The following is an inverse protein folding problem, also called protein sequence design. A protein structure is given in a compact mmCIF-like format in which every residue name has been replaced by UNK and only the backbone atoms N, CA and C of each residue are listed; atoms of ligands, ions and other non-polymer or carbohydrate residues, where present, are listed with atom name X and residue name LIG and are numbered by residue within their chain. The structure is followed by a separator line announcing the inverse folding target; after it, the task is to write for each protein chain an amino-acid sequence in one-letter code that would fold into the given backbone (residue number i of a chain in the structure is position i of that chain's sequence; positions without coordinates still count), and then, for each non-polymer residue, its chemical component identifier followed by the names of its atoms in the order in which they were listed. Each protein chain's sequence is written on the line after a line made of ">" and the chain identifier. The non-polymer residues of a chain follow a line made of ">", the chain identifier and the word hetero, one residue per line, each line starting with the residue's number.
data_IF_811252790366
#
_entry.id   IF_811252790366
#
_cell.length_a   1.000
_cell.length_b   1.000
_cell.length_c   1.000
_cell.angle_alpha   90.00
_cell.angle_beta   90.00
_cell.angle_gamma   90.00
#
_symmetry.space_group_name_H-M   'P 1'
#
loop_
_entity.id
_entity.type
_entity.pdbx_description
1 polymer ?
#
# COMPACT_ATOMS: atom_id res chain seq x y z
N UNK A 1 -28.79 20.50 -67.71
CA UNK A 1 -29.24 19.83 -66.01
C UNK A 1 -27.82 18.49 -65.97
N UNK A 2 -27.78 17.79 -66.77
CA UNK A 2 -26.51 16.30 -66.95
C UNK A 2 -25.31 17.19 -66.16
N UNK A 3 -25.42 18.29 -66.92
CA UNK A 3 -23.46 19.00 -66.08
C UNK A 3 -23.57 19.15 -64.54
N UNK A 4 -24.62 19.47 -64.10
CA UNK A 4 -24.89 19.57 -62.74
C UNK A 4 -24.75 18.45 -61.70
N UNK A 5 -24.93 17.39 -62.14
CA UNK A 5 -25.53 16.34 -61.66
C UNK A 5 -23.52 15.54 -62.21
N UNK A 6 -23.07 16.00 -62.92
CA UNK A 6 -21.56 15.43 -62.82
C UNK A 6 -20.82 16.29 -61.57
N UNK A 7 -21.21 17.36 -62.05
CA UNK A 7 -20.35 18.59 -60.95
C UNK A 7 -20.71 17.70 -59.32
N UNK A 8 -21.73 17.23 -58.85
CA UNK A 8 -22.69 16.77 -57.79
C UNK A 8 -21.77 15.30 -57.20
N UNK A 9 -21.96 14.51 -58.45
CA UNK A 9 -21.05 13.28 -58.45
C UNK A 9 -19.57 13.68 -58.18
N UNK A 10 -18.84 14.21 -58.61
CA UNK A 10 -17.30 14.89 -58.48
C UNK A 10 -16.79 15.28 -57.38
N UNK A 11 -18.46 15.84 -56.82
CA UNK A 11 -17.97 16.54 -55.15
C UNK A 11 -18.20 15.26 -54.23
N UNK A 12 -18.92 14.50 -54.62
CA UNK A 12 -18.95 13.20 -53.76
C UNK A 12 -18.06 12.60 -53.47
N UNK A 13 -17.26 12.79 -55.36
CA UNK A 13 -16.31 11.54 -55.22
C UNK A 13 -14.70 12.49 -54.25
N UNK A 14 -14.68 13.25 -54.16
CA UNK A 14 -14.00 14.07 -53.89
C UNK A 14 -13.89 13.95 -51.63
N UNK A 15 -15.08 14.06 -51.46
CA UNK A 15 -15.66 14.60 -50.29
C UNK A 15 -15.04 12.70 -49.25
N UNK A 16 -15.74 11.82 -50.29
CA UNK A 16 -15.32 10.24 -49.75
C UNK A 16 -13.83 9.84 -49.96
N UNK A 17 -13.18 10.37 -50.89
CA UNK A 17 -11.55 10.20 -50.77
C UNK A 17 -10.82 11.03 -49.71
N UNK A 18 -11.61 12.47 -49.21
CA UNK A 18 -10.98 13.44 -48.17
C UNK A 18 -11.18 12.20 -46.92
N UNK A 19 -12.86 11.81 -46.60
CA UNK A 19 -13.39 11.07 -45.23
C UNK A 19 -12.02 9.63 -45.36
N UNK A 20 -12.27 9.19 -46.36
CA UNK A 20 -11.08 7.99 -46.21
C UNK A 20 -10.07 8.06 -45.84
N UNK A 21 -9.30 9.24 -46.21
CA UNK A 21 -8.01 9.92 -46.08
C UNK A 21 -7.97 10.08 -44.32
N UNK A 22 -8.89 10.73 -43.89
CA UNK A 22 -8.84 11.54 -42.74
C UNK A 22 -9.08 10.31 -41.67
N UNK A 23 -9.65 9.12 -42.01
CA UNK A 23 -9.64 8.15 -41.21
C UNK A 23 -8.54 7.20 -41.24
N UNK A 24 -7.87 6.91 -41.99
CA UNK A 24 -6.83 6.61 -42.33
C UNK A 24 -5.24 7.34 -41.92
N UNK A 25 -5.34 8.99 -41.64
CA UNK A 25 -4.70 9.49 -40.70
C UNK A 25 -4.72 9.13 -39.42
N UNK A 26 -6.03 9.52 -38.75
CA UNK A 26 -6.39 9.13 -37.46
C UNK A 26 -5.66 7.92 -36.80
N UNK A 27 -6.08 6.43 -37.16
CA UNK A 27 -5.69 5.69 -37.07
C UNK A 27 -4.22 5.69 -36.69
N UNK A 28 -3.08 5.84 -37.60
CA UNK A 28 -1.84 6.46 -37.53
C UNK A 28 -1.56 6.76 -36.37
N UNK A 29 -2.02 8.32 -36.45
CA UNK A 29 -1.66 8.73 -35.48
C UNK A 29 -1.63 8.47 -33.61
N UNK A 30 -2.82 7.54 -33.61
CA UNK A 30 -3.30 7.21 -32.12
C UNK A 30 -2.41 6.04 -32.17
N UNK A 31 -1.93 4.83 -33.06
CA UNK A 31 -0.93 4.19 -33.11
C UNK A 31 0.27 5.09 -32.77
N UNK A 32 0.58 5.66 -33.56
CA UNK A 32 1.54 5.74 -33.12
C UNK A 32 2.45 6.61 -31.42
N UNK A 33 0.86 7.69 -31.13
CA UNK A 33 0.57 7.86 -29.45
C UNK A 33 1.06 6.63 -28.85
N UNK A 34 0.24 5.45 -29.06
CA UNK A 34 0.48 4.31 -28.39
C UNK A 34 1.65 3.82 -28.14
N UNK A 35 2.29 3.18 -29.27
CA UNK A 35 3.52 3.33 -29.38
C UNK A 35 4.67 4.09 -28.35
N UNK A 36 4.80 4.70 -28.48
CA UNK A 36 5.15 5.84 -27.61
C UNK A 36 5.02 6.11 -26.22
N UNK A 37 3.63 6.01 -25.70
CA UNK A 37 3.50 5.99 -24.52
C UNK A 37 4.22 4.11 -24.04
N UNK A 38 3.68 3.34 -24.74
CA UNK A 38 4.23 1.63 -24.67
C UNK A 38 5.91 1.30 -24.47
N UNK A 39 6.82 2.70 -25.07
CA UNK A 39 8.03 2.81 -25.04
C UNK A 39 8.55 2.94 -23.69
N UNK A 40 7.72 4.56 -23.17
CA UNK A 40 8.16 4.98 -22.20
C UNK A 40 7.72 4.39 -20.90
N UNK A 41 6.25 3.28 -21.07
CA UNK A 41 5.85 2.45 -19.70
C UNK A 41 7.01 1.24 -19.88
N UNK A 42 7.78 1.16 -21.09
CA UNK A 42 9.24 0.17 -20.30
C UNK A 42 10.14 0.88 -20.32
N UNK A 43 10.49 1.31 -20.51
CA UNK A 43 11.94 2.28 -19.94
C UNK A 43 11.47 2.69 -18.35
N UNK A 44 10.60 2.76 -17.60
CA UNK A 44 10.07 2.91 -16.27
C UNK A 44 9.93 2.02 -15.50
N UNK A 45 9.90 0.67 -16.57
CA UNK A 45 10.03 -0.58 -15.98
C UNK A 45 11.56 -0.77 -15.37
N UNK A 46 12.09 -0.83 -16.19
CA UNK A 46 13.80 -1.41 -16.51
C UNK A 46 14.24 0.27 -15.34
N UNK A 47 13.82 1.04 -15.35
CA UNK A 47 14.45 1.92 -14.18
C UNK A 47 14.09 1.26 -12.72
N UNK A 48 12.66 0.90 -12.50
CA UNK A 48 12.04 -0.16 -11.32
C UNK A 48 12.91 -0.97 -11.13
N UNK A 49 13.06 -1.83 -12.17
CA UNK A 49 14.07 -3.33 -12.00
C UNK A 49 15.43 -3.32 -11.51
N UNK A 50 16.38 -1.98 -11.97
CA UNK A 50 17.40 -1.63 -11.60
C UNK A 50 17.28 -0.88 -9.87
N UNK A 51 16.48 -0.29 -9.74
CA UNK A 51 16.28 0.49 -8.36
C UNK A 51 16.19 -0.99 -7.24
N UNK A 52 15.39 -1.92 -8.07
CA UNK A 52 15.04 -3.40 -7.13
C UNK A 52 15.85 -3.86 -7.02
N UNK A 53 17.33 -4.14 -7.73
CA UNK A 53 18.71 -4.71 -7.90
C UNK A 53 19.32 -3.97 -6.97
N UNK A 54 19.36 -2.87 -6.88
CA UNK A 54 20.01 -2.05 -5.58
C UNK A 54 19.45 -2.08 -4.54
N UNK A 55 18.04 -2.16 -4.63
CA UNK A 55 17.82 -2.65 -3.08
C UNK A 55 17.81 -3.88 -2.84
N UNK A 56 17.73 -4.54 -3.38
CA UNK A 56 18.26 -6.43 -3.08
C UNK A 56 19.85 -6.21 -2.71
N UNK A 57 21.00 -5.17 -2.94
CA UNK A 57 22.29 -5.50 -3.09
C UNK A 57 22.58 -4.50 -1.70
N UNK A 58 21.90 -3.64 -1.13
CA UNK A 58 21.62 -3.15 -0.44
C UNK A 58 21.19 -3.75 0.77
N UNK A 59 20.04 -4.59 0.79
CA UNK A 59 19.34 -5.40 1.89
C UNK A 59 19.88 -6.66 2.03
N UNK A 60 21.57 -6.86 1.71
CA UNK A 60 22.24 -8.46 1.80
C UNK A 60 22.49 -8.33 3.57
N UNK A 61 21.77 -10.02 4.09
CA UNK A 61 21.91 -9.62 5.29
C UNK A 61 22.93 -10.37 5.98
N UNK A 62 24.14 -10.35 5.13
CA UNK A 62 25.38 -10.83 5.68
C UNK A 62 26.60 -9.70 5.98
N UNK A 63 25.59 -8.33 5.11
CA UNK A 63 26.26 -6.99 5.46
C UNK A 63 25.83 -6.19 6.37
N UNK A 64 24.24 -6.05 7.15
CA UNK A 64 23.83 -6.02 8.09
C UNK A 64 23.72 -6.57 9.07
N UNK A 65 24.51 -7.58 9.01
CA UNK A 65 25.18 -8.33 10.41
C UNK A 65 26.44 -8.11 10.47
N UNK A 66 27.07 -7.97 9.68
CA UNK A 66 28.56 -7.28 9.91
C UNK A 66 28.86 -5.84 10.54
N UNK A 67 27.70 -4.74 9.63
CA UNK A 67 27.03 -3.44 10.51
C UNK A 67 27.29 -3.89 11.75
N UNK A 68 25.98 -4.51 12.02
CA UNK A 68 25.09 -4.41 13.40
C UNK A 68 26.78 -5.49 14.26
N UNK A 69 27.43 -6.41 13.95
CA UNK A 69 28.61 -6.88 14.87
C UNK A 69 29.18 -5.63 15.15
N UNK A 70 29.63 -5.21 14.08
CA UNK A 70 30.61 -3.93 14.24
C UNK A 70 30.21 -2.69 15.19
N UNK A 71 28.84 -2.36 15.00
CA UNK A 71 28.67 -1.24 15.53
C UNK A 71 27.37 -1.19 16.70
N UNK A 72 27.05 -2.41 17.27
CA UNK A 72 26.17 -2.21 18.02
C UNK A 72 26.64 -4.36 18.63
N UNK A 73 26.42 -4.24 19.90
CA UNK A 73 26.99 -5.32 20.51
C UNK A 73 25.55 -6.09 21.20
N UNK A 74 25.25 -6.29 20.10
CA UNK A 74 23.99 -7.27 19.66
C UNK A 74 24.25 -8.81 19.96
N UNK A 75 23.94 -9.14 21.64
CA UNK A 75 23.72 -11.06 21.64
C UNK A 75 23.00 -11.58 20.32
N UNK A 76 23.12 -12.96 19.95
CA UNK A 76 22.63 -13.74 18.95
C UNK A 76 21.32 -13.93 19.89
N UNK A 77 19.73 -13.88 19.33
CA UNK A 77 18.63 -13.95 19.84
C UNK A 77 18.96 -15.61 20.51
N UNK A 78 19.00 -16.09 21.60
CA UNK A 78 18.78 -17.00 22.71
C UNK A 78 16.84 -17.46 22.36
N UNK A 79 17.25 -18.76 22.08
CA UNK A 79 15.66 -19.36 21.72
C UNK A 79 15.04 -19.20 23.27
N UNK A 80 15.48 -18.97 24.51
CA UNK A 80 15.07 -18.85 25.79
C UNK A 80 14.47 -17.39 25.76
N UNK A 81 14.55 -16.53 25.08
CA UNK A 81 13.70 -15.37 24.48
C UNK A 81 12.11 -15.52 23.64
N UNK A 82 12.50 -16.30 23.49
CA UNK A 82 11.64 -16.49 22.40
C UNK A 82 9.71 -17.30 22.72
N UNK A 83 9.29 -16.17 23.85
CA UNK A 83 8.35 -17.03 25.35
C UNK A 83 6.91 -16.72 23.91
N UNK A 84 6.08 -17.81 24.08
CA UNK A 84 4.41 -18.45 23.42
C UNK A 84 3.94 -17.29 24.52
N UNK A 85 2.57 -16.54 23.54
CA UNK A 85 1.93 -16.02 24.53
C UNK A 85 0.73 -16.57 25.48
N UNK A 86 1.18 -17.89 25.27
CA UNK A 86 0.63 -18.76 26.67
C UNK A 86 1.82 -18.97 28.07
N UNK A 87 2.92 -18.93 27.52
CA UNK A 87 4.63 -18.77 28.66
C UNK A 87 4.26 -17.23 29.56
N UNK A 88 3.08 -16.19 29.15
CA UNK A 88 2.76 -15.04 29.76
C UNK A 88 2.61 -14.73 30.88
N UNK A 89 2.71 -14.93 32.15
CA UNK A 89 2.21 -14.84 33.62
C UNK A 89 0.73 -14.12 33.13
N UNK A 90 -0.21 -14.26 33.33
CA UNK A 90 -1.72 -13.62 33.76
C UNK A 90 -1.50 -12.31 34.04
N UNK A 91 -1.78 -11.20 33.57
CA UNK A 91 -1.68 -10.01 33.86
C UNK A 91 -1.73 -9.66 35.34
N UNK A 92 -1.51 -9.61 36.56
CA UNK A 92 -1.80 -9.42 37.86
C UNK A 92 -3.03 -8.83 37.71
N UNK A 93 -3.75 -8.50 38.60
CA UNK A 93 -4.98 -7.54 38.62
C UNK A 93 -4.54 -6.34 39.32
N UNK A 94 -4.71 -5.40 38.97
CA UNK A 94 -4.77 -4.01 38.84
C UNK A 94 -5.57 -3.63 40.48
N UNK A 95 -4.46 -4.25 41.48
CA UNK A 95 -5.23 -3.56 42.52
C UNK A 95 -4.66 -2.29 42.46
N UNK A 96 -6.42 -1.52 42.85
CA UNK A 96 -5.73 0.27 42.77
C UNK A 96 -5.57 0.55 44.49
N UNK A 97 -4.06 0.37 44.03
CA UNK A 97 -2.98 1.12 45.71
C UNK A 97 -3.36 2.16 46.10
N UNK A 98 -4.33 3.22 45.28
CA UNK A 98 -4.39 4.42 45.38
C UNK A 98 -6.18 4.55 46.37
N UNK A 99 -7.02 3.56 46.11
CA UNK A 99 -8.15 3.80 46.47
C UNK A 99 -8.38 2.92 47.72
N UNK A 100 -7.33 1.75 47.95
CA UNK A 100 -6.78 1.09 49.28
C UNK A 100 -6.52 2.58 50.52
N UNK A 101 -5.75 2.96 50.08
CA UNK A 101 -4.34 4.54 49.99
C UNK A 101 -6.00 5.50 50.84
N UNK A 102 -6.50 5.97 50.03
CA UNK A 102 -7.49 6.38 50.44
C UNK A 102 -8.79 6.03 51.11
N UNK A 103 -8.75 5.08 51.05
CA UNK A 103 -9.63 3.94 52.52
C UNK A 103 -9.08 4.11 53.55
N UNK A 104 -7.94 4.06 53.53
CA UNK A 104 -6.85 3.88 54.97
C UNK A 104 -7.08 5.57 55.55
N UNK A 105 -6.55 6.21 54.66
CA UNK A 105 -7.03 7.80 55.23
C UNK A 105 -8.28 8.12 55.82
N UNK A 106 -9.21 7.74 55.41
CA UNK A 106 -10.78 7.83 55.81
C UNK A 106 -11.26 8.86 55.22
N UNK A 107 -10.88 8.97 53.74
CA UNK A 107 -11.29 9.86 53.01
C UNK A 107 -12.19 9.69 51.92
N UNK A 108 -12.84 8.44 52.11
CA UNK A 108 -14.10 8.21 51.56
C UNK A 108 -15.08 8.48 51.67
N UNK A 109 -15.34 9.92 51.20
CA UNK A 109 -16.77 10.30 50.37
C UNK A 109 -16.71 9.51 49.11
N UNK A 110 -18.41 9.40 48.72
CA UNK A 110 -18.79 8.71 47.57
C UNK A 110 -18.22 9.24 46.45
N UNK A 111 -17.05 8.38 45.89
CA UNK A 111 -16.21 8.94 44.70
C UNK A 111 -16.61 8.05 43.76
N UNK A 112 -17.65 8.87 42.77
CA UNK A 112 -18.19 7.90 41.36
C UNK A 112 -16.38 7.58 40.56
N UNK A 113 -16.13 6.40 41.38
CA UNK A 113 -15.07 5.49 40.53
C UNK A 113 -16.31 5.10 39.41
N UNK A 114 -16.32 5.37 38.35
CA UNK A 114 -16.63 4.72 37.44
C UNK A 114 -16.75 3.07 37.38
N UNK A 115 -17.38 2.58 37.44
CA UNK A 115 -17.20 1.05 37.52
C UNK A 115 -17.44 0.76 35.89
N UNK A 116 -16.16 0.57 35.50
CA UNK A 116 -16.09 -0.07 34.40
C UNK A 116 -16.47 -0.96 33.59
N UNK A 117 -17.87 -0.56 32.99
CA UNK A 117 -18.51 -0.98 32.41
C UNK A 117 -18.65 -2.24 31.09
N UNK A 118 -18.44 -3.34 31.86
CA UNK A 118 -18.54 -4.68 30.90
C UNK A 118 -17.32 -4.73 29.86
N UNK A 119 -16.70 -5.23 29.83
CA UNK A 119 -15.53 -6.37 29.21
C UNK A 119 -16.18 -6.77 27.88
N UNK A 120 -16.71 -6.17 27.56
CA UNK A 120 -17.51 -6.48 25.75
C UNK A 120 -16.81 -5.28 24.93
N UNK A 121 -15.47 -4.54 25.08
CA UNK A 121 -15.34 -3.82 24.05
C UNK A 121 -14.64 -4.69 22.84
N UNK A 122 -15.30 -5.35 22.11
CA UNK A 122 -14.66 -6.15 20.62
C UNK A 122 -14.19 -5.71 20.36
N UNK A 123 -12.81 -5.95 19.75
CA UNK A 123 -11.78 -5.55 19.20
C UNK A 123 -12.73 -5.92 17.49
N UNK A 124 -12.04 -4.69 16.99
CA UNK A 124 -12.57 -5.13 15.55
C UNK A 124 -11.88 -6.13 14.89
N UNK A 125 -12.37 -7.55 14.57
CA UNK A 125 -11.71 -8.68 13.68
C UNK A 125 -10.88 -7.49 12.42
N UNK A 126 -9.62 -7.34 12.26
CA UNK A 126 -9.21 -6.94 10.86
C UNK A 126 -9.13 -8.35 10.14
N UNK A 127 -10.61 -8.91 9.51
CA UNK A 127 -10.70 -9.87 8.63
C UNK A 127 -9.86 -9.67 7.32
N UNK A 128 -8.86 -10.03 7.50
CA UNK A 128 -7.23 -10.74 6.41
C UNK A 128 -8.47 -10.99 5.07
N UNK A 129 -8.35 -10.83 3.88
CA UNK A 129 -8.82 -11.34 2.93
C UNK A 129 -8.38 -12.18 2.27
N UNK A 130 -9.05 -13.44 2.41
CA UNK A 130 -8.02 -15.27 1.67
C UNK A 130 -8.86 -14.92 0.23
N UNK A 131 -7.39 -14.80 -0.37
CA UNK A 131 -7.09 -15.00 -1.87
C UNK A 131 -7.58 -15.98 -2.65
#
# INVERSE_FOLDING_TARGET
>A
MIRLLHIIAISVLIASAGYAYSIKYDTLYYAEQVAKLKSKVQREREAIAVLQAEWQYLDRPDRLQEAADKHLDLQPLKIQQLARLSDLPNRPSREDEIGRKLEALGLLGPTSTPKDKSSDARTPTTQTPRR
#
